data_IF_817004265377
#
_entry.id   IF_817004265377
#
_cell.length_a   1.000
_cell.length_b   1.000
_cell.length_c   1.000
_cell.angle_alpha   90.00
_cell.angle_beta   90.00
_cell.angle_gamma   90.00
#
_symmetry.space_group_name_H-M   'P 1'
#
loop_
_entity.id
_entity.type
_entity.pdbx_description
1 polymer ?
#
# COMPACT_ATOMS: atom_id res chain seq x y z
N UNK A 1 4.54 10.42 17.68
CA UNK A 1 4.82 8.94 17.07
C UNK A 1 5.42 9.29 15.99
N UNK A 2 6.24 7.98 15.90
CA UNK A 2 7.24 7.66 14.35
C UNK A 2 6.56 7.21 13.57
N UNK A 3 6.09 7.42 12.61
CA UNK A 3 5.50 6.77 11.47
C UNK A 3 6.54 4.70 11.01
N UNK A 4 5.72 4.06 10.98
CA UNK A 4 6.39 2.66 10.77
C UNK A 4 7.46 3.02 9.25
N UNK A 5 8.59 2.36 9.85
CA UNK A 5 9.32 2.24 8.68
C UNK A 5 9.24 1.41 7.28
N UNK A 6 8.18 0.32 6.84
CA UNK A 6 6.97 -0.60 6.21
C UNK A 6 5.93 -0.47 6.21
N UNK A 7 5.00 -0.73 5.40
CA UNK A 7 3.27 -0.93 5.25
C UNK A 7 3.27 -2.13 4.27
N UNK A 8 2.61 -2.89 5.11
CA UNK A 8 1.95 -4.28 4.05
C UNK A 8 0.47 -3.78 3.86
N UNK A 9 0.04 -3.75 2.60
CA UNK A 9 -1.74 -4.19 2.38
C UNK A 9 -1.68 -5.02 1.65
N UNK A 10 -2.94 -5.92 2.43
CA UNK A 10 -3.23 -6.99 2.08
C UNK A 10 -4.83 -7.20 0.96
N UNK A 11 -4.94 -6.97 -0.01
CA UNK A 11 -5.90 -7.32 -1.18
C UNK A 11 -5.20 -5.82 -2.30
N UNK A 12 -4.76 -6.47 -3.34
CA UNK A 12 -4.62 -5.68 -5.03
C UNK A 12 -5.40 -4.95 -5.30
N UNK A 13 -6.77 -5.05 -4.78
CA UNK A 13 -7.81 -4.66 -5.98
C UNK A 13 -7.79 -3.26 -5.31
N UNK A 14 -8.85 -2.69 -5.81
CA UNK A 14 -9.19 -0.69 -5.81
C UNK A 14 -8.90 -0.35 -4.64
N UNK A 15 -9.26 -1.35 -3.52
CA UNK A 15 -9.34 -0.52 -1.94
C UNK A 15 -7.34 -0.41 -1.90
N UNK A 16 -6.84 -1.31 -2.14
CA UNK A 16 -5.69 -1.56 -1.74
C UNK A 16 -4.95 -0.58 -2.19
N UNK A 17 -5.13 -0.14 -3.47
CA UNK A 17 -4.29 0.58 -4.83
C UNK A 17 -4.82 1.80 -3.72
N UNK A 18 -5.95 2.51 -4.12
CA UNK A 18 -6.36 3.76 -3.00
C UNK A 18 -5.54 3.91 -1.98
N UNK A 19 -5.40 3.48 -0.49
CA UNK A 19 -4.97 2.67 0.43
C UNK A 19 -3.29 3.22 -0.18
N UNK A 20 -2.77 2.58 -1.12
CA UNK A 20 -0.88 2.68 -1.37
C UNK A 20 -1.07 4.31 -1.99
N UNK A 21 -1.89 4.93 -2.43
CA UNK A 21 -1.98 6.33 -3.49
C UNK A 21 -2.38 7.40 -2.29
N UNK A 22 -2.96 7.22 -1.25
CA UNK A 22 -3.10 8.04 -0.29
C UNK A 22 -1.98 7.98 0.38
N UNK A 23 -1.47 6.81 0.88
CA UNK A 23 0.01 7.17 1.84
C UNK A 23 0.89 7.49 0.97
N UNK A 24 1.26 7.64 -0.11
CA UNK A 24 2.07 8.49 -0.72
C UNK A 24 1.53 9.79 -0.99
N UNK A 25 -0.04 10.14 -1.43
CA UNK A 25 -0.21 11.90 -1.47
C UNK A 25 -0.25 12.31 0.37
N UNK A 26 -0.09 11.61 1.26
CA UNK A 26 0.54 11.95 2.50
C UNK A 26 1.73 12.05 3.08
N UNK A 27 2.68 11.75 1.87
CA UNK A 27 4.21 11.90 2.49
C UNK A 27 4.92 10.58 2.92
N UNK A 28 4.36 9.85 3.31
CA UNK A 28 4.30 8.29 3.56
C UNK A 28 5.81 8.02 2.77
N UNK A 29 6.72 8.16 2.76
CA UNK A 29 8.28 7.99 2.27
C UNK A 29 8.64 6.36 2.46
N UNK A 30 8.09 6.06 3.28
CA UNK A 30 8.51 4.63 3.56
C UNK A 30 8.26 3.21 2.55
N UNK A 31 8.87 1.68 2.74
CA UNK A 31 8.42 0.53 1.64
C UNK A 31 6.68 0.21 2.19
N UNK A 32 6.36 0.54 0.50
CA UNK A 32 4.98 -0.12 0.98
C UNK A 32 5.29 -1.90 -0.23
N UNK A 33 4.69 -2.83 0.42
CA UNK A 33 4.07 -3.59 -0.26
C UNK A 33 2.76 -4.18 -0.49
N UNK A 34 2.38 -4.51 -1.49
CA UNK A 34 1.02 -4.82 -1.52
C UNK A 34 0.97 -6.60 -2.27
N UNK A 35 0.09 -7.06 -1.13
CA UNK A 35 0.01 -8.24 -1.64
C UNK A 35 -1.44 -8.65 -1.97
N UNK A 36 -1.72 -9.42 -3.09
CA UNK A 36 -3.14 -9.40 -4.35
C UNK A 36 -2.97 -10.96 -3.95
N UNK A 37 -3.78 -12.05 -4.21
CA UNK A 37 -4.31 -13.36 -4.49
C UNK A 37 -4.28 -13.59 -5.78
N UNK A 38 -4.50 -12.38 -6.61
CA UNK A 38 -4.53 -12.64 -8.16
C UNK A 38 -3.35 -12.74 -9.15
N UNK A 39 -3.47 -13.51 -9.61
CA UNK A 39 -2.58 -13.94 -10.63
C UNK A 39 -2.28 -12.80 -11.43
N UNK A 40 -2.77 -11.41 -11.44
CA UNK A 40 -2.80 -10.72 -12.31
C UNK A 40 -3.06 -9.44 -11.90
N UNK A 41 -2.34 -8.44 -12.43
CA UNK A 41 -1.93 -7.09 -12.44
C UNK A 41 -3.23 -6.35 -11.92
N UNK A 42 -3.65 -5.50 -11.29
CA UNK A 42 -4.88 -4.86 -10.95
C UNK A 42 -5.72 -3.76 -12.33
#
# INVERSE_FOLDING_TARGET
MTPPGSVLVVGAGAAGLSTVEALRRKGYAGRITVLGDEDTAP
#
